data_IF_701140188988
#
_entry.id   IF_701140188988
#
_cell.length_a   1.000
_cell.length_b   1.000
_cell.length_c   1.000
_cell.angle_alpha   90.00
_cell.angle_beta   90.00
_cell.angle_gamma   90.00
#
_symmetry.space_group_name_H-M   'P 1'
#
loop_
_entity.id
_entity.type
_entity.pdbx_description
1 polymer ?
#
# COMPACT_ATOMS: atom_id res chain seq x y z
N UNK A 1 -66.43 -12.90 15.05
CA UNK A 1 -66.15 -11.57 14.90
C UNK A 1 -64.45 -11.79 14.38
N UNK A 2 -64.59 -12.42 13.21
CA UNK A 2 -63.01 -13.02 12.70
C UNK A 2 -62.65 -11.82 12.33
N UNK A 3 -61.17 -10.97 12.98
CA UNK A 3 -60.89 -10.06 12.57
C UNK A 3 -59.43 -10.51 11.83
N UNK A 4 -59.91 -10.57 10.70
CA UNK A 4 -59.16 -10.70 9.63
C UNK A 4 -58.37 -9.75 9.03
N UNK A 5 -56.84 -9.48 9.84
CA UNK A 5 -55.99 -8.26 9.53
C UNK A 5 -55.56 -8.50 7.38
N UNK A 6 -56.70 -8.25 6.89
CA UNK A 6 -55.68 -7.61 5.38
C UNK A 6 -54.78 -6.94 5.40
N UNK A 7 -53.93 -7.17 5.77
CA UNK A 7 -52.54 -7.03 5.09
C UNK A 7 -51.66 -6.51 3.09
N UNK A 8 -51.82 -5.30 3.09
CA UNK A 8 -51.63 -4.49 2.08
C UNK A 8 -50.77 -5.10 1.21
N UNK A 9 -50.82 -5.28 -0.19
CA UNK A 9 -49.90 -6.32 -1.26
C UNK A 9 -48.39 -4.92 -0.95
N UNK A 10 -48.73 -3.64 -0.88
CA UNK A 10 -47.25 -2.87 -0.60
C UNK A 10 -47.00 -3.45 0.83
N UNK A 11 -47.51 -3.94 1.65
CA UNK A 11 -46.71 -3.58 3.21
C UNK A 11 -46.37 -5.54 2.55
N UNK A 12 -46.63 -6.54 2.31
CA UNK A 12 -46.57 -7.61 2.10
C UNK A 12 -44.74 -7.41 1.26
N UNK A 13 -44.62 -6.89 0.43
CA UNK A 13 -43.70 -6.56 -0.78
C UNK A 13 -43.20 -5.61 0.24
N UNK A 14 -43.67 -4.74 1.07
CA UNK A 14 -41.90 -4.58 1.93
C UNK A 14 -41.56 -5.25 3.20
N UNK A 15 -42.37 -5.75 3.63
CA UNK A 15 -41.79 -6.91 4.49
C UNK A 15 -41.44 -8.29 3.79
N UNK A 16 -41.43 -8.95 2.79
CA UNK A 16 -40.56 -9.61 2.02
C UNK A 16 -39.34 -9.64 1.39
N UNK A 17 -39.35 -7.72 1.05
CA UNK A 17 -37.68 -7.10 1.19
C UNK A 17 -37.32 -7.06 2.53
N UNK A 18 -37.54 -6.18 3.29
CA UNK A 18 -36.77 -6.72 4.49
C UNK A 18 -36.21 -7.92 5.32
N UNK A 19 -37.20 -9.33 4.51
CA UNK A 19 -36.76 -10.37 5.02
C UNK A 19 -35.80 -10.56 3.82
N UNK A 20 -35.23 -10.53 3.31
CA UNK A 20 -34.78 -11.19 1.62
C UNK A 20 -33.07 -10.32 2.48
N UNK A 21 -33.24 -8.81 2.22
CA UNK A 21 -32.24 -8.27 2.84
C UNK A 21 -31.49 -9.11 4.18
N UNK A 22 -32.60 -9.31 5.47
CA UNK A 22 -32.26 -9.74 6.63
C UNK A 22 -31.04 -11.23 6.08
N UNK A 23 -32.02 -12.23 5.26
CA UNK A 23 -31.08 -13.35 4.81
C UNK A 23 -29.89 -13.21 3.83
N UNK A 24 -29.80 -11.83 3.16
CA UNK A 24 -28.51 -11.80 2.67
C UNK A 24 -27.77 -11.48 3.07
N UNK A 25 -27.59 -10.61 3.98
CA UNK A 25 -26.76 -10.52 4.98
C UNK A 25 -26.26 -11.60 5.43
N UNK A 26 -26.97 -12.34 6.10
CA UNK A 26 -27.08 -13.79 7.16
C UNK A 26 -25.97 -14.99 5.74
N UNK A 27 -26.69 -14.82 4.94
CA UNK A 27 -25.49 -15.81 3.75
C UNK A 27 -24.73 -15.20 3.27
N UNK A 28 -23.97 -14.00 3.10
CA UNK A 28 -23.06 -13.15 2.85
C UNK A 28 -22.37 -13.22 4.27
N UNK A 29 -22.71 -12.87 4.98
CA UNK A 29 -21.24 -13.22 5.83
C UNK A 29 -20.88 -14.84 6.26
N UNK A 30 -21.64 -15.48 6.12
CA UNK A 30 -21.30 -16.83 6.21
C UNK A 30 -20.33 -17.61 5.25
N UNK A 31 -20.61 -16.88 3.57
CA UNK A 31 -19.62 -16.54 3.11
C UNK A 31 -18.25 -16.33 3.01
N UNK A 32 -18.45 -14.89 3.33
CA UNK A 32 -17.16 -14.23 3.87
C UNK A 32 -16.08 -15.08 5.15
N UNK A 33 -17.33 -15.28 6.15
CA UNK A 33 -16.48 -15.85 6.76
C UNK A 33 -15.76 -17.59 6.89
N UNK A 34 -16.05 -18.27 5.63
CA UNK A 34 -15.62 -19.66 5.41
C UNK A 34 -14.58 -18.98 4.38
N UNK A 35 -14.25 -18.24 3.45
CA UNK A 35 -13.45 -17.88 3.14
C UNK A 35 -12.02 -16.85 3.06
N UNK A 36 -12.16 -16.07 4.60
CA UNK A 36 -11.33 -15.96 5.40
C UNK A 36 -10.51 -17.10 5.94
N UNK A 37 -11.40 -18.15 6.75
CA UNK A 37 -10.94 -19.29 7.39
C UNK A 37 -10.16 -20.03 6.03
N UNK A 38 -10.88 -20.40 4.90
CA UNK A 38 -9.80 -20.99 3.96
C UNK A 38 -8.91 -20.35 3.60
N UNK A 39 -8.71 -19.12 3.37
CA UNK A 39 -7.82 -18.31 3.16
C UNK A 39 -6.57 -18.04 4.23
N UNK A 40 -6.96 -18.14 5.43
CA UNK A 40 -5.80 -18.14 6.51
C UNK A 40 -5.38 -19.97 6.71
N UNK A 41 -6.02 -20.84 6.52
CA UNK A 41 -5.44 -22.22 6.04
C UNK A 41 -4.48 -22.30 5.12
N UNK A 42 -5.15 -22.00 4.64
CA UNK A 42 -4.18 -22.42 3.36
C UNK A 42 -2.90 -21.67 3.29
N UNK A 43 -2.94 -20.29 4.35
CA UNK A 43 -1.06 -19.32 4.24
C UNK A 43 -0.72 -20.07 4.90
N UNK A 44 -1.12 -20.52 6.39
CA UNK A 44 -0.60 -21.50 7.35
C UNK A 44 -0.09 -23.00 6.78
N UNK A 45 -0.64 -23.18 6.19
CA UNK A 45 -0.12 -25.11 4.86
C UNK A 45 1.26 -24.17 4.37
N UNK A 46 0.86 -23.06 3.28
CA UNK A 46 2.20 -22.46 2.50
C UNK A 46 3.59 -22.31 3.80
N UNK A 47 3.26 -21.40 4.91
CA UNK A 47 4.19 -21.26 5.83
C UNK A 47 4.92 -22.14 6.59
N UNK A 48 4.35 -23.55 7.26
CA UNK A 48 4.71 -24.69 7.58
C UNK A 48 5.11 -25.26 6.41
N UNK A 49 5.10 -25.55 5.21
CA UNK A 49 5.42 -26.14 4.40
C UNK A 49 7.75 -25.69 4.59
N UNK A 50 6.82 -23.91 4.09
CA UNK A 50 8.72 -23.47 4.21
C UNK A 50 9.35 -23.56 4.96
N UNK A 51 8.60 -23.56 6.00
CA UNK A 51 9.37 -23.89 7.73
C UNK A 51 9.92 -25.33 7.94
N UNK A 52 9.01 -26.25 7.46
CA UNK A 52 9.72 -27.43 7.61
C UNK A 52 10.65 -27.62 6.55
N UNK A 53 10.92 -27.13 5.35
CA UNK A 53 11.70 -27.06 4.04
C UNK A 53 12.81 -26.78 4.55
N UNK A 54 13.13 -25.38 5.60
CA UNK A 54 14.09 -24.91 5.96
C UNK A 54 14.57 -25.33 7.11
N UNK A 55 13.72 -26.41 8.44
CA UNK A 55 14.22 -27.37 9.17
C UNK A 55 15.00 -28.37 8.51
N UNK A 56 14.59 -29.00 7.76
CA UNK A 56 15.45 -30.00 7.15
C UNK A 56 16.65 -29.66 6.66
N UNK A 57 16.22 -28.89 5.80
CA UNK A 57 17.61 -28.31 4.63
C UNK A 57 18.68 -28.02 5.86
N UNK A 58 18.68 -27.32 6.95
CA UNK A 58 19.32 -26.71 7.56
C UNK A 58 20.61 -27.99 8.01
N UNK A 59 20.49 -29.07 8.30
CA UNK A 59 20.69 -29.79 8.85
C UNK A 59 22.41 -30.38 7.90
N UNK A 60 23.50 -29.81 8.26
CA UNK A 60 24.86 -30.09 7.68
C UNK A 60 24.75 -30.46 6.82
N UNK A 61 24.56 -31.85 6.48
CA UNK A 61 24.61 -33.53 5.64
C UNK A 61 24.03 -32.65 4.51
N UNK A 62 22.80 -32.00 4.00
CA UNK A 62 22.34 -31.40 3.20
C UNK A 62 22.51 -30.31 2.59
N UNK A 63 23.51 -29.47 3.22
CA UNK A 63 23.41 -27.82 3.22
C UNK A 63 23.90 -27.36 1.49
N UNK A 64 25.00 -28.61 1.01
CA UNK A 64 25.82 -28.70 -0.12
C UNK A 64 24.77 -29.06 -2.00
N UNK A 65 23.89 -29.90 -1.42
CA UNK A 65 22.69 -30.26 -1.96
C UNK A 65 21.27 -30.14 -1.92
N UNK A 66 21.50 -28.93 -1.19
CA UNK A 66 19.87 -28.44 -0.72
C UNK A 66 18.61 -27.66 -2.30
N UNK A 67 19.64 -27.41 -3.45
CA UNK A 67 18.72 -27.22 -4.52
C UNK A 67 18.34 -28.26 -5.34
N UNK A 68 19.48 -28.99 -5.37
CA UNK A 68 18.99 -30.41 -6.05
C UNK A 68 18.16 -31.24 -5.65
N UNK A 69 18.29 -31.53 -4.14
CA UNK A 69 16.98 -32.11 -3.24
C UNK A 69 15.74 -31.42 -3.80
N UNK A 70 15.61 -30.23 -3.48
CA UNK A 70 14.67 -29.31 -3.34
C UNK A 70 13.64 -29.49 -4.54
N UNK A 71 14.81 -29.53 -5.97
CA UNK A 71 14.11 -29.59 -7.22
C UNK A 71 13.82 -31.11 -7.47
N UNK A 72 13.81 -32.22 -6.56
CA UNK A 72 13.72 -33.34 -6.77
C UNK A 72 12.01 -33.70 -6.49
N UNK A 73 12.10 -33.09 -5.06
CA UNK A 73 11.03 -32.86 -3.96
C UNK A 73 9.51 -31.97 -5.01
N UNK A 74 10.41 -30.97 -5.55
CA UNK A 74 9.01 -30.34 -5.81
C UNK A 74 8.64 -30.85 -7.49
N UNK A 75 9.56 -31.49 -8.36
CA UNK A 75 9.25 -32.58 -9.25
C UNK A 75 8.23 -33.24 -8.61
N UNK A 76 8.33 -34.09 -7.83
CA UNK A 76 7.50 -35.05 -7.11
C UNK A 76 5.74 -34.57 -6.70
N UNK A 77 6.16 -33.30 -5.48
CA UNK A 77 4.98 -32.45 -5.51
C UNK A 77 4.11 -31.71 -6.37
N UNK A 78 4.87 -31.46 -7.74
CA UNK A 78 4.03 -31.31 -8.70
C UNK A 78 3.35 -32.26 -9.68
N UNK A 79 3.78 -33.41 -9.96
CA UNK A 79 3.41 -34.58 -10.66
C UNK A 79 2.16 -35.00 -10.08
N UNK A 80 1.96 -34.96 -8.04
CA UNK A 80 1.25 -35.15 -7.23
C UNK A 80 0.27 -34.60 -6.78
N UNK A 81 0.11 -32.76 -6.79
CA UNK A 81 -0.80 -31.78 -6.04
C UNK A 81 -0.65 -30.74 -7.20
N UNK A 82 0.16 -30.98 -8.09
CA UNK A 82 -0.31 -29.92 -9.28
C UNK A 82 0.88 -28.63 -9.08
N UNK A 83 0.61 -27.86 -10.04
CA UNK A 83 1.32 -26.66 -10.25
C UNK A 83 1.69 -25.46 -9.15
N UNK A 84 1.02 -25.98 -7.70
CA UNK A 84 1.07 -25.03 -6.87
C UNK A 84 2.52 -25.15 -5.97
N UNK A 85 3.52 -26.67 -6.37
CA UNK A 85 4.41 -27.14 -5.56
C UNK A 85 5.72 -27.09 -6.55
N UNK A 86 5.56 -26.12 -7.39
CA UNK A 86 6.27 -26.00 -8.33
C UNK A 86 7.93 -25.00 -7.73
N UNK A 87 9.27 -25.98 -8.37
CA UNK A 87 10.38 -25.26 -7.25
C UNK A 87 10.24 -23.39 -7.06
N UNK A 88 9.66 -22.73 -8.06
CA UNK A 88 9.79 -20.96 -7.30
C UNK A 88 8.70 -20.55 -6.28
N UNK A 89 8.09 -22.09 -6.72
CA UNK A 89 6.61 -21.97 -5.19
C UNK A 89 7.12 -22.24 -4.10
N UNK A 90 8.10 -23.31 -4.28
CA UNK A 90 8.79 -23.95 -2.57
C UNK A 90 9.35 -22.82 -2.00
N UNK A 91 10.25 -22.42 -3.02
CA UNK A 91 11.44 -20.83 -2.71
C UNK A 91 10.34 -19.99 -2.22
N UNK A 92 9.55 -19.51 -2.78
CA UNK A 92 8.66 -18.44 -2.32
C UNK A 92 7.94 -18.42 -0.87
N UNK A 93 7.61 -20.26 -0.83
CA UNK A 93 7.41 -20.16 0.80
C UNK A 93 7.87 -20.38 1.66
N UNK A 94 9.61 -21.04 1.44
CA UNK A 94 10.94 -20.57 2.00
C UNK A 94 10.99 -19.25 2.49
N UNK A 95 11.13 -18.38 1.63
CA UNK A 95 11.40 -16.91 1.56
C UNK A 95 10.09 -16.37 2.84
N UNK A 96 9.02 -16.38 2.45
CA UNK A 96 7.55 -16.10 3.00
C UNK A 96 7.90 -16.33 4.97
N UNK A 97 8.50 -17.73 4.99
CA UNK A 97 8.47 -18.37 6.31
C UNK A 97 9.87 -17.93 7.12
N UNK A 98 10.76 -17.69 6.12
CA UNK A 98 11.99 -16.70 6.83
C UNK A 98 11.90 -15.33 7.15
N UNK A 99 11.15 -14.68 6.46
CA UNK A 99 10.25 -13.32 6.75
C UNK A 99 9.60 -13.02 8.12
N UNK A 100 8.79 -13.87 7.72
CA UNK A 100 7.83 -13.84 8.66
C UNK A 100 8.03 -15.35 9.67
N UNK A 101 8.96 -14.94 10.57
CA UNK A 101 9.39 -16.38 11.30
C UNK A 101 8.59 -16.51 12.93
N UNK A 102 7.58 -15.37 13.40
CA UNK A 102 6.96 -15.58 14.24
C UNK A 102 5.37 -16.37 13.92
N UNK A 103 4.89 -17.51 14.28
CA UNK A 103 3.35 -18.06 13.98
C UNK A 103 2.38 -17.42 13.88
N UNK A 104 2.87 -17.00 15.26
CA UNK A 104 0.97 -16.01 15.98
C UNK A 104 0.92 -15.30 15.27
N UNK A 105 2.62 -13.97 15.18
CA UNK A 105 2.23 -13.02 14.03
C UNK A 105 1.65 -13.11 12.67
N UNK A 106 1.99 -14.32 11.86
CA UNK A 106 1.78 -14.85 10.91
C UNK A 106 0.25 -15.46 10.92
N UNK A 107 0.14 -16.24 11.59
CA UNK A 107 -1.65 -16.42 12.00
C UNK A 107 -2.56 -15.29 12.00
N UNK A 108 -1.93 -14.77 13.04
CA UNK A 108 -3.04 -13.20 12.78
C UNK A 108 -3.16 -12.24 11.27
N UNK A 109 -2.38 -12.30 10.77
CA UNK A 109 -2.02 -11.70 9.72
C UNK A 109 -2.91 -12.15 8.02
N UNK A 110 -2.76 -13.66 8.23
CA UNK A 110 -3.33 -14.67 7.95
C UNK A 110 -4.48 -14.57 7.81
N UNK A 111 -5.46 -13.69 8.96
CA UNK A 111 -7.01 -13.54 8.73
C UNK A 111 -7.27 -12.32 7.51
N UNK A 112 -6.31 -11.43 7.34
CA UNK A 112 -6.93 -10.69 6.60
C UNK A 112 -6.07 -10.60 5.41
N UNK A 113 -4.55 -10.97 5.00
CA UNK A 113 -3.69 -10.94 4.12
C UNK A 113 -3.70 -12.14 3.26
N UNK A 114 -4.43 -12.55 2.11
CA UNK A 114 -4.11 -13.75 1.41
C UNK A 114 -2.48 -14.04 0.67
N UNK A 115 -2.36 -14.97 0.60
CA UNK A 115 -0.83 -15.33 -0.04
C UNK A 115 -0.54 -14.71 -1.24
N UNK A 116 -1.20 -14.26 -2.15
CA UNK A 116 -1.10 -13.13 -3.26
C UNK A 116 -0.44 -12.07 -2.51
N UNK A 117 -0.80 -11.37 -1.21
CA UNK A 117 -0.12 -10.23 -0.38
C UNK A 117 1.31 -10.30 -0.12
N UNK A 118 1.22 -11.70 0.49
CA UNK A 118 2.72 -12.05 1.26
C UNK A 118 3.26 -12.17 -0.19
N UNK A 119 3.43 -12.87 -1.11
CA UNK A 119 4.38 -12.77 -2.24
C UNK A 119 4.74 -11.11 -2.34
N UNK A 120 3.69 -10.47 -2.83
CA UNK A 120 4.20 -8.92 -3.40
C UNK A 120 4.81 -8.94 -1.86
N UNK A 121 4.83 -8.88 -0.92
CA UNK A 121 5.64 -7.95 0.52
C UNK A 121 6.75 -8.51 0.30
N UNK A 122 7.04 -10.04 0.02
CA UNK A 122 8.83 -10.22 0.65
C UNK A 122 9.43 -9.70 -0.82
N UNK A 123 8.93 -9.35 -1.86
CA UNK A 123 9.31 -8.45 -2.80
C UNK A 123 10.53 -7.20 -2.25
N UNK A 124 9.73 -6.56 -1.34
CA UNK A 124 10.42 -5.57 -0.77
C UNK A 124 11.69 -5.95 0.32
N UNK A 125 12.67 -5.30 0.28
CA UNK A 125 13.89 -6.29 0.87
C UNK A 125 13.75 -5.06 2.40
N UNK A 126 13.83 -4.07 2.26
CA UNK A 126 13.44 -2.85 3.21
C UNK A 126 12.51 -3.64 4.18
N UNK A 127 13.01 -3.87 5.30
CA UNK A 127 11.74 -4.64 6.71
C UNK A 127 11.27 -3.75 6.64
N UNK A 128 11.45 -1.59 7.17
CA UNK A 128 10.58 -0.79 7.35
C UNK A 128 9.20 -0.32 6.20
N UNK A 129 10.03 -0.35 4.85
CA UNK A 129 9.04 0.20 3.90
C UNK A 129 8.10 -1.30 3.70
N UNK A 130 8.22 -3.03 4.12
CA UNK A 130 7.56 -3.95 3.58
C UNK A 130 6.57 -3.72 5.15
N UNK A 131 6.68 -2.93 6.77
CA UNK A 131 6.15 -2.64 7.55
C UNK A 131 5.08 -2.03 7.19
N UNK A 132 5.51 -1.29 6.36
CA UNK A 132 4.55 0.28 6.33
C UNK A 132 2.76 -0.36 5.24
N UNK A 133 4.25 -0.99 3.58
CA UNK A 133 2.87 -1.43 2.93
C UNK A 133 2.42 -2.83 3.72
N UNK A 134 2.43 -3.54 4.48
CA UNK A 134 1.59 -4.53 5.43
C UNK A 134 0.99 -3.67 6.01
N UNK A 135 1.43 -2.20 6.96
CA UNK A 135 0.15 -2.35 8.01
C UNK A 135 -0.96 -1.54 7.34
N UNK A 136 -0.32 -0.49 6.25
CA UNK A 136 -1.54 0.25 5.43
C UNK A 136 -2.32 -0.98 4.59
N UNK A 137 -1.78 -1.39 4.47
CA UNK A 137 -2.94 -2.69 3.18
C UNK A 137 -3.48 -3.11 3.76
N UNK A 138 -3.56 -3.55 5.28
CA UNK A 138 -4.59 -3.99 5.74
C UNK A 138 -5.70 -3.29 6.56
N UNK A 139 -4.88 -1.78 7.06
CA UNK A 139 -5.77 -0.72 7.16
C UNK A 139 -6.42 -0.25 6.45
N UNK A 140 -6.34 -0.26 5.33
CA UNK A 140 -7.05 0.07 3.90
C UNK A 140 -7.94 -0.66 3.53
N UNK A 141 -7.64 -2.28 3.63
CA UNK A 141 -8.14 -3.24 2.68
C UNK A 141 -7.61 -3.35 1.55
N UNK A 142 -6.82 -3.16 0.97
CA UNK A 142 -6.06 -3.24 -0.37
C UNK A 142 -6.15 -4.61 -0.73
N UNK A 143 -6.71 -4.77 -1.83
CA UNK A 143 -6.51 -5.73 -3.07
C UNK A 143 -4.65 -5.63 -3.40
N UNK A 144 -4.35 -7.33 -3.88
CA UNK A 144 -3.37 -7.10 -4.60
C UNK A 144 -3.17 -6.41 -5.41
N UNK A 145 -3.84 -5.96 -5.98
CA UNK A 145 -3.41 -4.81 -7.12
C UNK A 145 -3.25 -3.47 -6.75
N UNK A 146 -4.30 -3.48 -5.15
CA UNK A 146 -3.99 -1.85 -5.20
C UNK A 146 -2.69 -1.59 -4.18
N UNK A 147 -2.12 -2.71 -3.60
CA UNK A 147 -1.10 -2.73 -2.51
C UNK A 147 0.51 -2.81 -4.52
N UNK A 148 0.37 -3.24 -5.07
CA UNK A 148 0.86 -3.00 -5.92
C UNK A 148 1.24 -1.92 -6.79
N UNK A 149 -0.39 -1.45 -7.23
CA UNK A 149 -0.35 0.15 -7.62
C UNK A 149 0.27 1.34 -6.95
N UNK A 150 -0.11 1.44 -5.30
CA UNK A 150 0.61 2.08 -4.37
C UNK A 150 2.13 1.71 -4.05
N UNK A 151 3.08 0.42 -4.23
CA UNK A 151 4.34 0.29 -4.53
C UNK A 151 4.62 1.07 -5.79
N UNK A 152 3.99 0.93 -6.66
CA UNK A 152 4.40 1.42 -7.98
C UNK A 152 4.56 2.98 -7.80
N UNK A 153 3.24 3.38 -7.16
CA UNK A 153 3.20 4.94 -6.77
C UNK A 153 3.78 5.51 -5.92
N UNK A 154 5.04 4.84 -5.12
CA UNK A 154 5.98 4.99 -4.06
C UNK A 154 5.45 5.53 -2.85
N UNK A 155 4.35 5.19 -2.32
CA UNK A 155 3.78 5.47 -1.35
C UNK A 155 4.29 5.47 -0.16
N UNK A 156 5.27 4.74 0.18
CA UNK A 156 6.07 4.77 1.37
C UNK A 156 7.29 6.15 1.26
N UNK A 157 7.80 6.27 0.33
CA UNK A 157 9.34 7.47 -0.27
C UNK A 157 8.21 8.36 0.00
N UNK A 158 7.21 8.71 -0.71
CA UNK A 158 6.11 9.94 -0.21
C UNK A 158 5.88 10.12 1.42
N UNK A 159 5.49 8.50 2.03
CA UNK A 159 5.16 9.46 3.19
C UNK A 159 6.00 10.33 4.28
N UNK A 160 7.62 9.50 3.75
CA UNK A 160 8.86 9.96 4.14
C UNK A 160 8.90 11.33 3.95
N UNK A 161 8.87 11.80 2.83
CA UNK A 161 8.89 13.30 2.41
C UNK A 161 7.87 13.96 3.16
N UNK A 162 6.76 13.09 3.98
CA UNK A 162 5.80 14.00 4.34
C UNK A 162 5.51 14.38 5.42
N UNK A 163 6.53 13.44 6.32
CA UNK A 163 6.52 13.59 7.42
C UNK A 163 7.74 13.04 8.49
N UNK A 164 8.40 12.98 9.47
CA UNK A 164 8.79 12.58 10.74
C UNK A 164 10.08 11.77 9.71
N UNK A 165 11.28 11.69 10.81
CA UNK A 165 12.54 10.36 10.53
C UNK A 165 12.00 9.32 10.76
N UNK A 166 12.99 8.54 10.44
CA UNK A 166 12.43 7.13 9.78
C UNK A 166 12.60 6.33 11.42
N UNK A 167 13.35 6.96 12.24
CA UNK A 167 13.24 6.10 13.73
C UNK A 167 11.51 7.07 14.35
N UNK A 168 11.35 7.66 14.02
CA UNK A 168 9.29 7.80 14.66
C UNK A 168 8.26 7.12 13.72
N UNK A 169 8.77 6.88 12.71
CA UNK A 169 7.86 5.95 12.06
C UNK A 169 8.30 4.85 12.45
N UNK A 170 9.56 4.03 12.68
CA UNK A 170 9.34 2.69 13.18
C UNK A 170 9.02 2.56 14.34
N UNK A 171 9.04 3.28 15.37
CA UNK A 171 8.52 3.43 16.76
C UNK A 171 6.90 3.67 16.99
N UNK A 172 6.41 4.46 16.15
CA UNK A 172 5.08 4.36 15.33
C UNK A 172 4.47 3.16 14.78
N UNK A 173 4.97 2.38 13.80
CA UNK A 173 4.44 0.95 13.37
C UNK A 173 4.77 -0.15 14.47
N UNK A 174 5.41 -0.15 15.31
CA UNK A 174 6.13 -1.59 16.40
C UNK A 174 4.92 -1.35 17.55
N UNK A 175 4.23 -0.04 17.86
CA UNK A 175 3.66 0.50 18.71
C UNK A 175 1.91 0.01 18.56
N UNK A 176 2.31 -0.11 17.10
CA UNK A 176 0.60 -0.12 16.40
C UNK A 176 0.21 -1.86 16.62
N UNK A 177 -0.32 -2.19 18.14
CA UNK A 177 -0.75 -3.45 18.16
C UNK A 177 -2.22 -3.65 17.40
N UNK A 178 -2.41 -4.86 16.57
CA UNK A 178 -3.42 -5.16 15.48
C UNK A 178 -5.16 -4.55 16.22
N UNK A 179 -4.69 -4.50 17.35
CA UNK A 179 -6.55 -3.93 17.92
C UNK A 179 -6.68 -1.98 17.57
N UNK A 180 -5.25 -1.46 17.78
CA UNK A 180 -5.55 0.13 17.65
C UNK A 180 -4.62 0.58 16.66
N UNK A 181 -5.52 0.37 15.12
CA UNK A 181 -4.85 0.78 14.01
C UNK A 181 -5.76 2.00 13.70
N UNK A 182 -5.18 3.77 14.35
CA UNK A 182 -5.59 4.53 14.02
C UNK A 182 -4.85 5.35 12.31
N UNK A 183 -5.40 4.62 11.37
CA UNK A 183 -4.79 5.19 10.07
C UNK A 183 -4.89 6.52 9.87
N UNK A 184 -5.83 6.99 10.70
CA UNK A 184 -5.58 8.68 10.50
C UNK A 184 -4.20 9.11 10.58
N UNK A 185 -3.12 8.41 11.54
CA UNK A 185 -1.89 9.21 11.71
C UNK A 185 -0.96 8.85 10.60
N UNK A 186 -0.70 7.54 9.69
CA UNK A 186 -0.04 7.39 8.50
C UNK A 186 -0.59 7.90 7.36
N UNK A 187 -1.63 8.20 7.42
CA UNK A 187 -2.37 8.63 6.12
C UNK A 187 -2.41 10.10 5.94
N UNK A 188 -2.47 10.84 7.45
CA UNK A 188 -2.01 12.10 7.15
C UNK A 188 -0.74 12.88 6.98
N UNK A 189 0.46 11.90 6.83
CA UNK A 189 1.54 11.81 6.11
C UNK A 189 1.70 11.18 4.70
N UNK A 190 0.87 10.61 4.28
CA UNK A 190 1.04 10.84 2.51
C UNK A 190 0.09 11.62 1.80
N UNK A 191 0.95 11.78 0.79
CA UNK A 191 0.16 12.94 -0.39
C UNK A 191 -0.56 12.04 -1.20
N UNK A 192 -2.01 11.57 -1.18
CA UNK A 192 -2.76 10.77 -1.71
C UNK A 192 -3.37 11.81 -3.43
N UNK A 193 -2.95 10.93 -4.59
CA UNK A 193 -3.10 11.57 -5.94
C UNK A 193 -4.14 10.95 -6.73
N UNK A 194 -4.72 9.98 -6.17
CA UNK A 194 -5.69 9.45 -6.32
C UNK A 194 -6.84 10.17 -6.95
N UNK A 195 -7.56 11.59 -6.41
CA UNK A 195 -8.36 12.19 -7.14
C UNK A 195 -7.75 13.06 -8.10
N UNK A 196 -6.64 12.99 -8.43
CA UNK A 196 -6.43 13.70 -10.04
C UNK A 196 -6.75 12.20 -11.13
N UNK A 197 -7.15 11.34 -10.55
CA UNK A 197 -8.08 10.26 -11.62
C UNK A 197 -6.95 10.07 -12.59
N UNK A 198 -6.06 9.87 -12.64
CA UNK A 198 -5.10 9.63 -14.03
C UNK A 198 -4.60 8.19 -13.65
N UNK A 199 -5.04 7.61 -14.66
CA UNK A 199 -4.96 6.36 -14.83
C UNK A 199 -3.71 5.69 -16.15
N UNK A 200 -3.06 4.80 -15.64
CA UNK A 200 -1.98 4.33 -17.13
C UNK A 200 -1.13 5.33 -16.61
N UNK A 201 0.12 5.12 -18.28
CA UNK A 201 1.25 5.74 -18.16
C UNK A 201 0.77 7.45 -18.68
N UNK A 202 1.29 8.47 -18.02
CA UNK A 202 0.80 9.76 -18.35
C UNK A 202 2.23 10.53 -18.29
N UNK A 203 2.30 11.95 -19.33
CA UNK A 203 3.55 12.80 -18.61
C UNK A 203 3.43 13.41 -17.85
N UNK A 204 4.14 14.46 -17.51
CA UNK A 204 4.58 15.55 -16.28
C UNK A 204 3.68 16.57 -16.51
N UNK A 205 3.58 17.17 -17.91
CA UNK A 205 2.38 17.92 -18.01
C UNK A 205 0.82 17.45 -18.36
N UNK A 206 0.82 16.73 -18.19
CA UNK A 206 -0.35 15.88 -17.31
C UNK A 206 -0.83 15.69 -16.36
N UNK A 207 0.35 15.39 -15.43
CA UNK A 207 0.10 15.68 -14.22
C UNK A 207 0.15 17.19 -13.54
N UNK A 208 0.96 17.86 -13.70
CA UNK A 208 0.95 18.81 -13.86
C UNK A 208 -0.71 20.18 -13.96
N UNK A 209 -1.22 19.71 -15.35
CA UNK A 209 -2.77 20.05 -15.71
C UNK A 209 -3.69 19.44 -14.51
N UNK A 210 -4.24 18.03 -13.98
CA UNK A 210 -4.40 17.38 -13.26
C UNK A 210 -4.33 18.28 -11.80
N UNK A 211 -3.43 18.26 -11.22
CA UNK A 211 -2.75 19.21 -10.24
C UNK A 211 -3.95 20.29 -10.58
N UNK A 212 -3.49 20.76 -11.24
CA UNK A 212 -3.74 22.64 -11.48
C UNK A 212 -5.35 22.51 -11.57
N UNK A 213 -5.95 21.52 -12.30
CA UNK A 213 -7.43 21.44 -12.37
C UNK A 213 -8.21 21.09 -10.80
N UNK A 214 -7.66 20.50 -10.10
CA UNK A 214 -8.08 19.91 -9.01
C UNK A 214 -7.17 20.38 -7.68
N UNK A 215 -6.64 21.73 -8.00
CA UNK A 215 -5.54 22.49 -7.00
C UNK A 215 -6.31 22.70 -5.60
N UNK A 216 -7.59 23.04 -5.17
CA UNK A 216 -8.41 23.05 -3.98
C UNK A 216 -7.83 21.14 -3.45
N UNK A 217 -8.04 20.24 -4.32
CA UNK A 217 -8.08 18.92 -3.37
C UNK A 217 -6.65 18.81 -3.10
N UNK A 218 -6.01 18.64 -4.27
CA UNK A 218 -4.10 19.05 -3.41
C UNK A 218 -3.73 19.85 -2.55
N UNK A 219 -4.27 21.10 -2.04
CA UNK A 219 -4.19 22.05 -1.22
C UNK A 219 -4.47 20.95 0.15
N UNK A 220 -5.85 20.92 0.19
CA UNK A 220 -6.27 19.86 1.16
C UNK A 220 -5.37 18.45 1.63
N UNK A 221 -4.50 17.81 0.69
CA UNK A 221 -3.51 17.15 0.68
C UNK A 221 -2.72 17.39 1.26
N UNK A 222 -1.84 18.55 1.07
CA UNK A 222 -0.80 18.95 1.21
C UNK A 222 -0.88 19.21 3.16
N UNK A 223 -2.09 19.62 3.52
CA UNK A 223 -2.40 19.71 5.08
C UNK A 223 -2.52 21.12 5.34
N UNK A 224 -2.71 21.53 6.82
CA UNK A 224 -3.41 22.63 7.27
C UNK A 224 -1.82 23.68 6.93
N UNK A 225 -1.85 24.72 6.49
CA UNK A 225 -1.46 26.41 6.56
C UNK A 225 -0.33 26.44 5.10
N UNK A 226 -0.46 25.97 3.80
CA UNK A 226 -0.40 26.14 2.33
C UNK A 226 -1.19 27.16 1.94
N UNK A 227 -0.88 28.04 1.23
CA UNK A 227 -1.54 29.30 0.49
C UNK A 227 -0.53 28.97 -0.82
N UNK A 228 -1.80 28.61 -1.63
CA UNK A 228 -1.04 29.00 -3.38
C UNK A 228 -0.42 30.37 -3.48
N UNK A 229 0.72 30.28 -4.13
CA UNK A 229 1.00 31.81 -4.63
C UNK A 229 1.07 31.70 -5.93
N UNK A 230 1.79 30.76 -6.78
CA UNK A 230 2.11 30.82 -8.35
C UNK A 230 2.11 29.35 -8.85
N UNK A 231 1.98 29.53 -9.99
CA UNK A 231 1.94 28.10 -10.74
C UNK A 231 2.77 28.80 -12.29
N UNK A 232 4.20 28.04 -12.42
CA UNK A 232 5.16 28.11 -13.69
C UNK A 232 5.68 29.27 -13.66
N UNK A 233 6.06 29.63 -12.23
CA UNK A 233 6.88 30.65 -11.54
C UNK A 233 7.95 30.49 -12.73
N UNK A 234 8.41 31.57 -13.72
CA UNK A 234 9.75 32.22 -14.58
C UNK A 234 10.66 32.22 -14.11
N UNK A 235 11.83 32.19 -13.73
CA UNK A 235 12.96 32.63 -13.35
C UNK A 235 14.03 32.95 -14.47
N UNK A 236 14.40 33.75 -14.49
CA UNK A 236 15.97 34.20 -15.46
C UNK A 236 16.78 34.07 -14.88
N UNK A 237 18.27 33.15 -14.92
CA UNK A 237 19.37 32.83 -14.63
C UNK A 237 20.20 32.80 -15.81
N UNK A 238 21.23 33.70 -15.87
CA UNK A 238 22.19 33.98 -16.75
C UNK A 238 21.77 33.54 -18.26
N UNK A 239 20.80 34.18 -18.26
CA UNK A 239 19.94 34.59 -19.89
C UNK A 239 19.55 33.03 -19.97
N UNK A 240 19.10 32.13 -19.42
CA UNK A 240 18.30 30.59 -19.25
C UNK A 240 17.21 31.23 -18.40
N UNK A 241 15.73 30.37 -19.39
CA UNK A 241 14.63 30.55 -18.42
C UNK A 241 14.34 29.24 -17.90
N UNK A 242 13.92 29.30 -16.66
CA UNK A 242 14.00 28.41 -15.80
C UNK A 242 12.34 28.07 -15.07
N UNK A 243 11.47 27.05 -15.21
CA UNK A 243 9.86 26.80 -14.44
C UNK A 243 10.08 26.19 -13.57
N UNK A 244 9.42 26.72 -12.25
CA UNK A 244 8.89 25.94 -10.88
C UNK A 244 7.58 25.88 -11.05
N UNK A 245 7.19 24.55 -11.10
CA UNK A 245 5.54 24.25 -11.43
C UNK A 245 4.66 24.32 -10.57
N UNK A 246 4.97 24.88 -9.22
CA UNK A 246 4.00 24.92 -8.21
C UNK A 246 5.00 25.82 -7.13
N UNK A 247 4.40 26.96 -6.48
CA UNK A 247 5.29 27.68 -5.52
C UNK A 247 4.18 28.17 -4.46
N UNK A 248 4.17 27.80 -2.95
CA UNK A 248 3.19 27.81 -1.90
C UNK A 248 4.08 28.85 -1.06
N UNK A 249 2.94 29.30 0.23
CA UNK A 249 3.99 29.70 1.15
C UNK A 249 3.32 29.13 2.64
N UNK A 250 3.89 28.66 3.12
CA UNK A 250 3.57 27.97 4.29
C UNK A 250 3.26 28.58 5.46
N UNK A 251 2.24 29.30 5.74
CA UNK A 251 1.84 30.42 7.26
C UNK A 251 2.59 29.85 8.74
N UNK A 252 2.62 29.29 9.16
CA UNK A 252 2.72 28.41 10.24
C UNK A 252 4.96 28.48 10.20
N UNK A 253 5.02 27.87 9.72
CA UNK A 253 6.75 27.67 9.43
C UNK A 253 7.02 29.50 8.53
N UNK A 254 6.17 30.30 8.44
CA UNK A 254 6.65 31.25 7.71
C UNK A 254 7.89 30.87 6.36
N UNK A 255 7.47 30.32 5.58
CA UNK A 255 8.51 30.11 4.22
C UNK A 255 8.01 29.74 3.20
N UNK A 256 8.47 29.82 2.36
CA UNK A 256 8.57 29.48 0.74
C UNK A 256 8.19 27.71 0.62
N UNK A 257 7.07 27.42 -0.27
CA UNK A 257 7.36 25.88 -0.46
C UNK A 257 7.55 25.97 -1.96
N UNK A 258 8.56 25.42 -2.70
CA UNK A 258 9.10 25.09 -3.86
C UNK A 258 8.51 23.79 -4.18
N UNK A 259 7.80 23.47 -5.37
CA UNK A 259 6.99 21.96 -5.40
C UNK A 259 7.54 21.95 -7.19
N UNK A 260 8.00 20.81 -7.52
CA UNK A 260 8.53 20.58 -8.85
C UNK A 260 7.99 19.15 -9.01
N UNK A 261 7.07 18.95 -10.14
CA UNK A 261 6.56 17.81 -10.16
C UNK A 261 7.86 16.67 -11.58
N UNK A 262 7.88 15.80 -10.84
CA UNK A 262 8.77 14.96 -11.70
C UNK A 262 8.11 13.03 -11.62
N UNK A 263 8.36 12.46 -12.77
CA UNK A 263 7.81 11.20 -12.94
C UNK A 263 9.16 10.35 -12.59
N UNK A 264 8.71 9.35 -12.09
CA UNK A 264 9.51 8.26 -12.19
C UNK A 264 10.55 8.18 -10.77
N UNK A 265 11.68 7.84 -10.89
CA UNK A 265 12.48 7.43 -9.95
C UNK A 265 13.45 9.03 -9.85
N UNK A 266 13.28 9.32 -8.21
CA UNK A 266 14.61 10.29 -8.12
C UNK A 266 16.20 10.54 -8.65
N UNK A 267 16.25 11.81 -9.63
CA UNK A 267 17.93 11.53 -10.32
C UNK A 267 18.55 12.79 -9.62
N UNK A 268 19.94 12.68 -9.60
CA UNK A 268 20.46 13.84 -8.96
C UNK A 268 20.64 15.23 -9.60
N UNK A 269 20.12 14.95 -10.69
CA UNK A 269 19.94 16.86 -11.20
C UNK A 269 19.13 17.63 -10.76
N UNK A 270 18.22 16.66 -9.90
CA UNK A 270 16.70 17.22 -9.97
C UNK A 270 16.92 17.75 -8.23
N UNK A 271 17.73 17.53 -7.95
CA UNK A 271 17.90 18.26 -6.86
C UNK A 271 19.28 19.87 -6.94
N UNK A 272 20.17 19.43 -7.90
CA UNK A 272 20.55 20.41 -8.40
C UNK A 272 19.64 21.88 -8.91
N UNK A 273 18.77 21.41 -9.78
CA UNK A 273 17.72 22.09 -10.48
C UNK A 273 16.53 22.88 -9.16
N UNK A 274 16.46 22.23 -8.29
CA UNK A 274 15.58 22.45 -6.99
C UNK A 274 16.59 23.79 -5.62
N UNK A 275 17.99 23.05 -5.90
CA UNK A 275 19.09 24.04 -5.55
C UNK A 275 18.96 25.82 -6.08
N UNK A 276 19.28 25.17 -7.28
CA UNK A 276 19.10 26.65 -8.33
C UNK A 276 17.65 27.33 -7.98
N UNK A 277 16.53 27.15 -8.04
CA UNK A 277 15.22 27.75 -7.96
C UNK A 277 15.07 27.97 -5.99
N UNK A 278 15.87 27.36 -4.94
CA UNK A 278 15.92 28.45 -3.78
C UNK A 278 16.61 28.72 -3.43
N UNK A 279 18.37 29.13 -4.24
CA UNK A 279 19.11 29.67 -4.21
C UNK A 279 18.54 31.12 -4.95
N UNK A 280 17.64 31.67 -5.95
CA UNK A 280 17.17 32.57 -6.78
C UNK A 280 16.09 33.03 -5.62
N UNK A 281 14.97 32.58 -5.13
CA UNK A 281 14.15 33.07 -4.12
C UNK A 281 14.51 33.47 -3.06
N UNK A 282 15.46 32.67 -2.27
CA UNK A 282 16.22 33.43 -0.99
C UNK A 282 16.92 34.84 -1.67
N UNK A 283 16.98 34.91 -2.80
CA UNK A 283 17.75 35.93 -3.34
C UNK A 283 16.91 37.42 -3.72
N UNK A 284 15.63 36.94 -4.46
CA UNK A 284 14.84 38.21 -5.18
C UNK A 284 13.23 38.13 -4.51
N UNK A 285 12.97 36.81 -4.02
CA UNK A 285 11.73 36.87 -3.29
C UNK A 285 11.11 36.72 -1.71
N UNK A 286 12.55 36.71 -0.80
CA UNK A 286 12.21 36.54 0.70
C UNK A 286 12.96 37.72 0.81
#
# INVERSE_FOLDING_TARGET
>A
MDNTLTISDKELDKIAGNLYCGISKIIDTAKHSVAVYVNAKSNMMYWNIGRYIISDLQYETYSAYGEQILAKVSKRLTDEYGKGYTYSALTRMMKVARIYDDEEMFATLSQTLSWSHFLELITIEDSTKRLFYQQVGIAEHWSVRELRDKQDAMAYERSLIAAKPDDEIVKTLENITPKHFEADVILKNSYVLDFLELSGYYSENELEEAVSKQLEKFILELGQGFAFLERQKRFTIDGTDYYLDLLFYHRRLKCLVAIDLKLGKFKPQYKGQMELYLKYMQKYDM
#
